data_IF_109373002826
#
_entry.id   IF_109373002826
#
_cell.length_a   1.000
_cell.length_b   1.000
_cell.length_c   1.000
_cell.angle_alpha   90.00
_cell.angle_beta   90.00
_cell.angle_gamma   90.00
#
_symmetry.space_group_name_H-M   'P 1'
#
loop_
_entity.id
_entity.type
_entity.pdbx_description
1 polymer ?
#
# COMPACT_ATOMS: atom_id res chain seq x y z
N UNK A 1 29.14 17.75 -5.69
CA UNK A 1 28.05 17.14 -6.18
C UNK A 1 26.99 18.19 -5.72
N UNK A 2 26.09 18.68 -5.98
CA UNK A 2 25.10 19.14 -6.06
C UNK A 2 24.26 17.75 -5.46
N UNK A 3 24.11 17.72 -3.78
CA UNK A 3 23.37 16.78 -3.01
C UNK A 3 21.88 17.24 -2.94
N UNK A 4 21.00 16.90 -3.80
CA UNK A 4 19.30 17.14 -4.15
C UNK A 4 18.80 17.08 -2.95
N UNK A 5 18.41 17.82 -1.90
CA UNK A 5 17.67 17.39 -0.83
C UNK A 5 16.69 16.49 -0.66
N UNK A 6 16.74 15.51 0.27
CA UNK A 6 15.65 14.33 0.37
C UNK A 6 14.77 14.55 0.44
N UNK A 7 13.50 14.39 -0.11
CA UNK A 7 11.97 14.96 0.24
C UNK A 7 11.78 14.34 1.38
N UNK A 8 10.82 15.75 2.28
CA UNK A 8 10.47 15.46 3.53
C UNK A 8 9.32 15.03 3.65
N UNK A 9 8.96 13.95 2.37
CA UNK A 9 7.56 13.64 2.23
C UNK A 9 8.35 11.67 3.21
N UNK A 10 7.64 11.68 4.08
CA UNK A 10 8.11 10.46 4.20
C UNK A 10 7.79 8.82 3.39
N UNK A 11 9.39 8.50 2.59
CA UNK A 11 9.93 7.84 1.96
C UNK A 11 10.37 6.56 2.81
N UNK A 12 10.12 5.63 3.19
CA UNK A 12 10.78 4.37 3.87
C UNK A 12 10.64 3.18 2.89
N UNK A 13 11.98 2.55 3.31
CA UNK A 13 12.64 0.99 2.76
C UNK A 13 12.58 0.42 4.44
N UNK A 14 11.89 -1.06 4.31
CA UNK A 14 12.14 -1.78 4.95
C UNK A 14 12.82 -2.96 4.23
N UNK A 15 13.70 -3.40 4.48
CA UNK A 15 14.51 -4.85 4.32
C UNK A 15 13.56 -5.83 4.65
N UNK A 16 13.40 -6.57 3.39
CA UNK A 16 12.97 -7.94 3.78
C UNK A 16 12.57 -8.95 4.44
N UNK A 17 14.23 -9.45 4.80
CA UNK A 17 14.47 -9.87 6.25
C UNK A 17 13.96 -9.57 7.77
N UNK A 18 13.41 -8.21 7.32
CA UNK A 18 12.65 -7.74 8.74
C UNK A 18 11.14 -7.83 9.09
N UNK A 19 10.75 -8.65 7.81
CA UNK A 19 9.22 -8.69 7.86
C UNK A 19 8.71 -10.47 8.13
N UNK A 20 7.56 -10.01 9.32
CA UNK A 20 6.93 -11.20 9.69
C UNK A 20 7.64 -12.04 9.91
N UNK A 21 7.23 -13.41 9.70
CA UNK A 21 8.05 -14.65 9.56
C UNK A 21 9.90 -14.81 8.68
N UNK A 22 9.92 -13.77 8.14
CA UNK A 22 11.23 -13.90 7.62
C UNK A 22 12.51 -12.67 8.78
N UNK A 23 11.89 -12.47 10.28
CA UNK A 23 12.77 -11.90 11.15
C UNK A 23 13.27 -13.13 11.59
N UNK A 24 14.55 -12.82 11.78
CA UNK A 24 15.67 -13.91 12.41
C UNK A 24 15.64 -13.59 13.92
N UNK A 25 15.88 -14.57 14.83
CA UNK A 25 15.82 -14.80 15.79
C UNK A 25 16.78 -13.56 16.59
N UNK A 26 17.38 -13.03 16.11
CA UNK A 26 18.49 -11.98 16.32
C UNK A 26 17.86 -10.62 16.32
N UNK A 27 16.78 -10.35 15.29
CA UNK A 27 16.42 -8.59 15.73
C UNK A 27 14.88 -8.87 15.61
N UNK A 28 14.72 -10.15 17.25
CA UNK A 28 13.48 -9.88 17.78
C UNK A 28 11.95 -10.99 16.89
N UNK A 29 12.08 -12.09 17.40
CA UNK A 29 11.31 -13.13 17.17
C UNK A 29 10.01 -12.90 17.77
N UNK A 30 9.49 -12.02 18.51
CA UNK A 30 8.75 -11.71 19.22
C UNK A 30 7.36 -11.63 18.42
N UNK A 31 6.37 -12.15 18.26
CA UNK A 31 5.14 -11.73 17.76
C UNK A 31 4.66 -10.27 18.11
N UNK A 32 3.74 -9.93 17.62
CA UNK A 32 2.85 -8.75 17.43
C UNK A 32 2.12 -9.22 18.93
N UNK A 33 2.12 -8.53 20.22
CA UNK A 33 1.71 -8.54 21.67
C UNK A 33 0.28 -8.71 21.17
N UNK A 34 -0.59 -8.27 20.38
CA UNK A 34 -1.43 -7.62 20.45
C UNK A 34 -2.41 -8.92 19.21
N UNK A 35 -1.44 -9.51 18.53
CA UNK A 35 -1.30 -10.44 17.51
C UNK A 35 -2.97 -9.99 16.55
N UNK A 36 -3.59 -10.64 16.77
CA UNK A 36 -4.91 -10.55 15.72
C UNK A 36 -5.89 -9.42 15.86
N UNK A 37 -5.85 -9.23 16.98
CA UNK A 37 -6.52 -7.48 17.54
C UNK A 37 -5.49 -6.10 17.54
N UNK A 38 -4.32 -6.38 17.11
CA UNK A 38 -3.73 -5.30 16.88
C UNK A 38 -4.30 -3.87 16.04
N UNK A 39 -4.12 -2.98 17.45
CA UNK A 39 -4.40 -1.67 17.15
C UNK A 39 -3.22 -0.40 16.61
N UNK A 40 -2.09 -0.97 16.74
CA UNK A 40 -1.18 -0.33 16.17
C UNK A 40 -1.19 -0.17 14.48
N UNK A 41 -1.66 1.01 14.04
CA UNK A 41 -1.87 1.56 12.06
C UNK A 41 -0.52 1.78 11.80
N UNK A 42 0.58 2.01 12.70
CA UNK A 42 2.44 2.33 11.83
C UNK A 42 2.39 1.38 10.69
N UNK A 43 2.87 2.32 9.32
CA UNK A 43 2.81 1.50 8.41
C UNK A 43 3.98 0.42 8.63
N UNK A 44 4.98 0.97 9.48
CA UNK A 44 6.04 -0.25 9.87
C UNK A 44 5.81 -1.56 10.79
N UNK A 45 5.42 -0.86 11.69
CA UNK A 45 4.46 -2.06 12.60
C UNK A 45 3.91 -2.86 12.11
N UNK A 46 2.97 -2.52 10.94
CA UNK A 46 2.11 -3.47 9.61
C UNK A 46 3.01 -4.60 9.12
N UNK A 47 3.57 -3.63 8.60
CA UNK A 47 4.95 -4.81 7.82
C UNK A 47 5.66 -5.44 8.20
N UNK A 48 6.54 -4.87 9.67
CA UNK A 48 7.37 -5.91 10.06
C UNK A 48 6.63 -7.09 10.99
N UNK A 49 5.47 -6.99 11.49
CA UNK A 49 4.76 -7.62 12.54
C UNK A 49 3.63 -8.42 11.53
N UNK A 50 3.02 -7.68 10.52
CA UNK A 50 1.71 -8.34 9.72
C UNK A 50 1.42 -8.69 8.74
N UNK A 51 2.95 -8.54 8.07
CA UNK A 51 3.40 -8.59 6.87
C UNK A 51 2.31 -9.69 5.65
N UNK A 52 2.00 -11.16 6.64
CA UNK A 52 1.06 -12.11 5.85
C UNK A 52 0.14 -12.46 6.68
N UNK A 53 -1.19 -12.50 6.37
CA UNK A 53 -2.27 -13.09 6.91
C UNK A 53 -3.42 -12.05 8.01
N UNK A 54 -2.88 -10.78 7.90
CA UNK A 54 -3.85 -9.80 8.90
C UNK A 54 -4.46 -8.93 7.94
N UNK A 55 -5.20 -8.71 8.01
CA UNK A 55 -6.20 -7.29 8.06
C UNK A 55 -6.20 -6.25 8.61
N UNK A 56 -5.37 -5.57 8.66
CA UNK A 56 -5.24 -4.38 9.62
C UNK A 56 -6.34 -3.74 9.82
N UNK A 57 -7.46 -3.68 9.06
CA UNK A 57 -8.72 -3.27 9.06
C UNK A 57 -10.01 -3.60 8.83
N UNK A 58 -11.22 -3.56 9.05
CA UNK A 58 -12.82 -3.94 8.46
C UNK A 58 -12.57 -2.76 7.17
N UNK A 59 -13.81 -3.31 6.56
CA UNK A 59 -13.81 -2.75 5.05
C UNK A 59 -14.25 -1.11 5.46
N UNK A 60 -14.03 -0.15 4.52
CA UNK A 60 -13.87 0.79 4.81
C UNK A 60 -15.53 1.71 5.23
N UNK A 61 -16.70 0.73 5.01
CA UNK A 61 -18.27 1.07 5.25
C UNK A 61 -18.33 0.55 6.54
N UNK A 62 -17.73 -0.48 7.47
CA UNK A 62 -18.19 -1.34 8.60
C UNK A 62 -17.08 -0.31 9.64
N UNK A 63 -16.60 0.62 9.51
CA UNK A 63 -15.66 1.38 10.51
C UNK A 63 -16.60 2.72 10.95
N UNK A 64 -16.85 2.71 12.15
CA UNK A 64 -17.24 3.71 12.91
C UNK A 64 -16.41 4.88 12.89
N UNK A 65 -16.94 5.86 11.95
CA UNK A 65 -15.72 7.11 12.60
C UNK A 65 -16.46 7.49 13.51
N UNK A 66 -15.24 8.26 14.42
CA UNK A 66 -15.75 9.31 15.05
C UNK A 66 -16.01 10.69 15.07
N UNK A 67 -14.82 11.11 14.14
CA UNK A 67 -14.75 12.70 13.46
C UNK A 67 -15.38 12.57 11.76
N UNK A 68 -15.91 13.73 11.46
CA UNK A 68 -15.24 13.69 9.86
C UNK A 68 -13.99 14.51 9.86
N UNK A 69 -13.41 13.91 8.69
CA UNK A 69 -12.05 13.70 7.83
C UNK A 69 -11.48 12.38 8.54
N UNK A 70 -11.86 11.67 9.59
CA UNK A 70 -10.93 10.42 9.65
C UNK A 70 -11.67 9.67 8.40
N UNK A 71 -11.24 9.68 7.48
CA UNK A 71 -10.89 8.59 6.04
C UNK A 71 -9.83 8.05 5.74
N UNK A 72 -8.63 8.24 6.98
CA UNK A 72 -7.61 7.47 6.53
C UNK A 72 -7.75 5.52 7.14
N UNK A 73 -7.10 5.31 5.54
CA UNK A 73 -7.17 3.90 5.61
C UNK A 73 -5.94 3.46 5.19
N UNK A 74 -5.36 2.29 5.42
CA UNK A 74 -3.96 1.45 5.01
C UNK A 74 -4.47 0.78 3.78
N UNK A 75 -3.60 1.15 2.58
CA UNK A 75 -3.66 0.40 1.37
C UNK A 75 -2.55 -0.31 0.89
N UNK A 76 -2.85 -1.54 0.00
CA UNK A 76 -1.32 -2.73 -0.27
C UNK A 76 -1.71 -2.44 -1.75
N UNK A 77 -0.36 -2.30 -2.23
CA UNK A 77 -0.13 -2.53 -3.26
C UNK A 77 1.63 -2.93 -3.93
N UNK A 78 1.41 -3.80 -5.06
CA UNK A 78 2.63 -4.89 -5.28
C UNK A 78 2.64 -4.56 -6.90
N UNK A 79 4.23 -3.87 -7.16
CA UNK A 79 4.68 -4.10 -8.62
C UNK A 79 5.90 -4.30 -8.71
N UNK A 80 6.97 -4.54 -9.67
CA UNK A 80 8.31 -4.67 -9.80
C UNK A 80 9.08 -3.66 -8.95
N UNK A 81 10.14 -4.33 -9.13
CA UNK A 81 10.97 -3.95 -8.07
C UNK A 81 11.41 -1.94 -8.64
N UNK A 82 11.88 -2.02 -10.19
CA UNK A 82 11.87 -0.92 -11.11
C UNK A 82 10.54 0.17 -10.80
N UNK A 83 9.75 -0.50 -10.98
CA UNK A 83 8.84 1.03 -10.40
C UNK A 83 8.37 1.16 -8.92
N UNK A 84 8.72 0.13 -8.17
CA UNK A 84 8.51 0.95 -6.60
C UNK A 84 10.09 1.89 -6.75
N UNK A 85 11.21 1.64 -7.00
CA UNK A 85 12.21 2.58 -7.37
C UNK A 85 11.59 3.65 -7.84
N UNK A 86 11.11 3.64 -8.73
CA UNK A 86 10.43 5.07 -9.58
C UNK A 86 9.81 5.96 -8.55
N UNK A 87 8.67 5.15 -7.98
CA UNK A 87 7.52 5.78 -6.89
C UNK A 87 8.55 6.02 -5.90
N UNK A 88 9.43 5.75 -5.42
CA UNK A 88 10.55 6.03 -4.44
C UNK A 88 11.02 7.77 -5.24
N UNK A 89 11.65 8.08 -6.28
CA UNK A 89 12.10 8.96 -6.75
C UNK A 89 10.44 10.36 -7.45
N UNK A 90 9.67 9.72 -7.86
CA UNK A 90 8.67 10.38 -8.34
C UNK A 90 7.53 10.67 -8.36
N UNK A 91 7.11 10.35 -6.58
CA UNK A 91 5.70 9.49 -6.51
C UNK A 91 4.74 8.79 -7.33
N UNK A 92 3.52 8.21 -6.66
CA UNK A 92 2.75 7.54 -7.41
C UNK A 92 1.92 8.74 -9.06
N UNK A 93 2.33 7.59 -9.70
CA UNK A 93 1.44 7.98 -10.94
C UNK A 93 0.38 7.19 -11.22
N UNK A 94 -0.75 8.37 -11.53
CA UNK A 94 -2.24 8.15 -11.92
C UNK A 94 -2.17 7.20 -13.70
N UNK A 95 -2.82 6.03 -13.29
CA UNK A 95 -3.01 5.02 -14.63
C UNK A 95 -4.03 6.18 -14.95
N UNK A 96 -3.70 6.78 -16.53
CA UNK A 96 -4.88 7.05 -17.62
C UNK A 96 -5.16 5.90 -18.36
N UNK A 97 -4.55 4.96 -18.64
CA UNK A 97 -5.55 3.70 -19.31
C UNK A 97 -6.69 3.09 -18.55
N UNK A 98 -8.22 3.16 -19.05
CA UNK A 98 -9.22 3.00 -18.25
C UNK A 98 -9.36 1.54 -18.82
N UNK A 99 -8.93 1.10 -20.03
CA UNK A 99 -9.88 0.27 -20.83
C UNK A 99 -9.45 -1.74 -20.25
N UNK A 100 -8.69 -1.43 -19.76
CA UNK A 100 -8.35 -2.57 -18.79
C UNK A 100 -8.86 -2.69 -17.25
N UNK A 101 -8.91 -1.62 -16.90
CA UNK A 101 -9.20 -1.47 -15.45
C UNK A 101 -10.71 -1.59 -14.83
N UNK A 102 -10.61 -2.48 -14.29
CA UNK A 102 -12.13 -2.99 -13.17
C UNK A 102 -12.67 -1.37 -12.82
N UNK A 103 -12.57 -0.65 -12.31
CA UNK A 103 -12.91 0.74 -11.46
C UNK A 103 -12.63 1.63 -12.27
N UNK A 104 -12.02 1.90 -12.56
CA UNK A 104 -11.58 3.30 -13.93
C UNK A 104 -10.38 3.81 -13.16
N UNK A 105 -9.78 5.02 -13.75
CA UNK A 105 -9.00 5.68 -13.54
C UNK A 105 -8.25 5.27 -12.20
N UNK A 106 -6.63 5.68 -11.68
CA UNK A 106 -6.24 6.09 -10.48
C UNK A 106 -5.52 5.35 -10.01
N UNK A 107 -4.95 5.38 -9.26
CA UNK A 107 -3.96 4.39 -7.98
C UNK A 107 -4.90 3.17 -7.41
N UNK A 108 -3.89 2.04 -7.48
CA UNK A 108 -4.96 0.71 -7.30
C UNK A 108 -4.16 0.25 -5.50
N UNK A 109 -5.28 0.30 -5.10
CA UNK A 109 -4.46 -0.45 -3.38
C UNK A 109 -5.52 -1.85 -3.42
N UNK A 110 -5.00 -2.79 -3.06
CA UNK A 110 -5.70 -4.26 -1.97
C UNK A 110 -5.78 -3.72 -0.58
N UNK A 111 -7.05 -4.17 -0.03
CA UNK A 111 -7.49 -4.01 1.62
C UNK A 111 -6.28 -5.08 2.70
N UNK A 112 -5.56 -6.05 1.53
CA UNK A 112 -4.81 -6.97 2.17
C UNK A 112 -3.55 -7.30 1.07
N UNK A 113 -2.30 -7.78 2.23
CA UNK A 113 -1.42 -7.99 1.37
C UNK A 113 -1.89 -9.49 0.02
N UNK A 114 -2.23 -10.46 0.46
CA UNK A 114 -2.94 -11.80 -0.21
C UNK A 114 -4.00 -11.42 -1.01
N UNK A 115 -5.20 -9.93 -0.93
CA UNK A 115 -5.54 -9.46 -2.11
C UNK A 115 -4.41 -9.33 -3.29
N UNK A 116 -3.62 -8.29 -2.91
CA UNK A 116 -2.30 -7.87 -4.05
C UNK A 116 -1.77 -9.40 -4.65
N UNK A 117 -1.02 -10.25 -3.41
CA UNK A 117 -0.75 -11.41 -4.41
C UNK A 117 -1.41 -11.96 -5.20
N UNK A 118 -2.56 -11.98 -5.12
CA UNK A 118 -3.27 -13.04 -5.98
C UNK A 118 -4.18 -12.05 -7.04
N UNK A 119 -3.85 -10.77 -7.48
CA UNK A 119 -4.35 -9.74 -8.35
C UNK A 119 -3.49 -9.33 -9.05
N UNK A 120 -1.90 -9.05 -8.35
CA UNK A 120 -1.31 -8.57 -9.33
C UNK A 120 -0.47 -9.14 -10.79
N UNK A 121 0.04 -8.52 -11.69
CA UNK A 121 0.28 -8.74 -12.66
C UNK A 121 1.64 -8.57 -12.75
N UNK A 122 2.71 -8.15 -12.16
CA UNK A 122 3.78 -7.69 -11.15
C UNK A 122 4.14 -7.71 -9.89
N UNK A 123 5.01 -8.66 -9.58
CA UNK A 123 5.68 -8.78 -8.74
C UNK A 123 7.25 -8.88 -8.03
N UNK A 124 7.68 -8.83 -6.53
CA UNK A 124 8.78 -8.64 -6.27
C UNK A 124 9.18 -7.36 -5.64
N UNK A 125 8.35 -6.34 -5.15
CA UNK A 125 8.11 -5.20 -4.69
C UNK A 125 6.39 -5.09 -4.03
N UNK A 126 6.33 -4.57 -2.80
CA UNK A 126 5.30 -3.96 -2.11
C UNK A 126 5.39 -3.26 -1.44
N UNK A 127 3.72 -2.15 -1.58
CA UNK A 127 4.11 -1.20 -0.77
C UNK A 127 2.54 -1.16 0.20
N UNK A 128 3.12 -0.49 1.47
CA UNK A 128 2.03 -0.09 2.71
C UNK A 128 1.40 1.10 2.56
N UNK A 129 0.74 2.05 2.34
CA UNK A 129 0.10 3.30 2.35
C UNK A 129 -0.83 3.26 2.94
N UNK A 130 -0.85 4.61 3.99
CA UNK A 130 -1.43 5.30 4.04
C UNK A 130 -2.66 6.31 2.99
N UNK A 131 -3.58 6.16 3.47
CA UNK A 131 -4.68 6.74 2.16
C UNK A 131 -5.48 7.69 3.05
N UNK A 132 -5.67 8.85 2.23
CA UNK A 132 -7.25 9.52 2.84
C UNK A 132 -7.80 9.22 1.64
N UNK A 133 -9.08 8.49 1.85
CA UNK A 133 -10.32 7.42 1.10
C UNK A 133 -11.20 9.02 0.60
N UNK A 134 -11.00 10.53 1.25
CA UNK A 134 -12.23 11.18 0.96
C UNK A 134 -13.77 10.57 0.43
N UNK A 135 -14.31 10.97 -0.41
CA UNK A 135 -15.39 10.58 -0.40
C UNK A 135 -15.94 9.30 -1.32
N UNK A 136 -16.12 8.26 -1.27
CA UNK A 136 -16.15 6.76 -1.14
C UNK A 136 -17.11 6.38 -2.21
N UNK A 137 -17.01 6.11 -3.30
CA UNK A 137 -17.86 5.66 -3.82
C UNK A 137 -17.90 3.79 -3.59
N UNK A 138 -19.27 3.25 -2.88
CA UNK A 138 -19.46 1.24 -2.75
C UNK A 138 -19.85 0.96 -4.39
N UNK A 139 -18.73 -0.13 -4.52
CA UNK A 139 -19.05 -0.75 -5.76
C UNK A 139 -19.33 -2.07 -5.35
N UNK A 140 -20.43 -3.08 -5.46
CA UNK A 140 -20.68 -4.20 -5.52
C UNK A 140 -20.70 -5.44 -6.23
N UNK A 141 -20.13 -6.33 -6.51
CA UNK A 141 -19.48 -7.27 -7.64
C UNK A 141 -20.98 -7.42 -8.83
N UNK A 142 -22.10 -7.16 -8.58
CA UNK A 142 -23.25 -6.78 -9.56
C UNK A 142 -23.31 -5.74 -10.09
N UNK A 143 -22.37 -4.60 -9.29
CA UNK A 143 -21.86 -3.37 -10.42
C UNK A 143 -20.87 -3.77 -11.83
N UNK A 144 -19.91 -4.51 -11.41
CA UNK A 144 -18.52 -4.83 -12.03
C UNK A 144 -18.39 -4.26 -13.28
N UNK A 145 -19.74 -4.86 -14.20
CA UNK A 145 -19.54 -4.21 -15.88
C UNK A 145 -20.36 -2.90 -15.74
N UNK A 146 -21.03 -2.35 -14.84
CA UNK A 146 -21.21 -0.35 -15.37
C UNK A 146 -19.50 0.33 -14.63
N UNK A 147 -18.95 -0.60 -13.96
CA UNK A 147 -17.94 0.75 -14.06
C UNK A 147 -16.20 0.59 -14.97
N UNK A 148 -16.47 -1.51 -15.27
CA UNK A 148 -15.00 -2.02 -15.81
C UNK A 148 -14.98 -1.01 -17.07
N UNK A 149 -13.80 -0.46 -17.62
CA UNK A 149 -13.41 0.26 -18.82
C UNK A 149 -14.35 1.35 -18.84
N UNK A 150 -14.81 2.10 -17.58
CA UNK A 150 -15.07 3.12 -17.35
C UNK A 150 -15.12 4.38 -16.41
N UNK A 151 -15.16 6.04 -16.18
CA UNK A 151 -14.54 6.42 -15.11
C UNK A 151 -15.39 7.58 -14.74
N UNK A 152 -16.59 6.93 -14.44
CA UNK A 152 -18.17 7.67 -14.12
C UNK A 152 -18.53 8.25 -12.88
N UNK A 153 -17.33 7.78 -12.17
CA UNK A 153 -17.23 8.04 -10.35
C UNK A 153 -16.72 9.20 -10.11
N UNK A 154 -15.54 9.19 -11.13
CA UNK A 154 -14.04 10.64 -10.89
C UNK A 154 -14.81 12.16 -10.55
N UNK A 155 -15.94 12.46 -11.05
CA UNK A 155 -16.11 13.69 -11.26
C UNK A 155 -17.16 13.96 -9.93
N UNK A 156 -17.69 12.68 -9.47
CA UNK A 156 -18.35 12.58 -8.03
C UNK A 156 -17.94 12.31 -6.54
N UNK A 157 -16.67 11.43 -6.73
CA UNK A 157 -16.07 10.82 -5.29
C UNK A 157 -14.25 10.74 -5.83
N UNK A 158 -13.71 11.00 -4.65
CA UNK A 158 -12.45 10.81 -4.53
C UNK A 158 -11.93 9.43 -4.54
N UNK A 159 -12.59 8.16 -3.77
CA UNK A 159 -12.03 6.81 -4.11
C UNK A 159 -13.18 6.32 -4.21
N UNK A 160 -13.18 5.16 -5.64
CA UNK A 160 -14.08 3.64 -5.84
C UNK A 160 -13.63 2.98 -5.15
N UNK A 161 -14.19 2.28 -4.28
CA UNK A 161 -14.43 1.13 -3.68
C UNK A 161 -15.07 -0.38 -3.85
N UNK A 162 -14.09 -1.40 -4.58
CA UNK A 162 -15.04 -2.66 -4.52
C UNK A 162 -15.05 -3.58 -3.90
N UNK A 163 -16.05 -3.72 -3.19
CA UNK A 163 -16.64 -5.29 -2.43
C UNK A 163 -16.53 -6.42 -3.38
N UNK A 164 -15.78 -7.30 -3.02
CA UNK A 164 -15.73 -8.38 -2.96
C UNK A 164 -16.53 -9.38 -2.98
N UNK A 165 -17.23 -10.86 -3.18
CA UNK A 165 -17.60 -11.54 -2.43
C UNK A 165 -16.96 -12.01 -1.32
N UNK A 166 -15.82 -12.30 -1.73
CA UNK A 166 -13.95 -12.34 -0.67
C UNK A 166 -13.61 -11.49 -0.30
N UNK A 167 -14.16 -10.79 0.60
CA UNK A 167 -13.20 -10.08 1.34
C UNK A 167 -12.17 -9.01 1.48
N UNK A 168 -11.04 -10.63 1.32
CA UNK A 168 -9.73 -10.49 1.46
C UNK A 168 -9.48 -9.62 -0.35
N UNK A 169 -9.93 -10.06 -0.83
CA UNK A 169 -10.17 -9.81 -2.62
C UNK A 169 -10.55 -7.93 -2.47
N UNK A 170 -10.82 -7.44 -1.42
CA UNK A 170 -11.68 -6.17 -1.69
C UNK A 170 -10.05 -5.38 -2.39
N UNK A 171 -10.94 -4.57 -3.00
CA UNK A 171 -9.89 -3.19 -3.72
C UNK A 171 -10.47 -1.92 -3.63
N UNK A 172 -9.34 -0.99 -3.91
CA UNK A 172 -9.93 0.10 -4.12
C UNK A 172 -9.12 1.06 -4.71
N UNK A 173 -9.78 2.10 -5.30
CA UNK A 173 -8.84 2.61 -6.62
C UNK A 173 -9.22 4.50 -6.48
N UNK A 174 -7.62 4.89 -6.00
CA UNK A 174 -8.02 6.76 -5.53
C UNK A 174 -7.71 7.72 -6.87
N UNK A 175 -8.38 8.83 -7.16
CA UNK A 175 -7.95 9.50 -8.03
C UNK A 175 -6.86 10.54 -7.36
N UNK A 176 -6.44 10.47 -6.72
CA UNK A 176 -5.08 11.50 -6.97
C UNK A 176 -3.86 10.80 -5.84
N UNK A 177 -2.54 11.10 -6.59
CA UNK A 177 -1.70 10.50 -5.54
C UNK A 177 -1.82 11.80 -4.23
N UNK A 178 -2.24 12.49 -4.30
CA UNK A 178 -2.68 13.55 -2.72
C UNK A 178 -3.04 12.90 -1.75
N UNK A 179 -3.89 11.84 -1.90
CA UNK A 179 -4.81 11.29 -1.12
C UNK A 179 -3.89 9.60 -0.62
N UNK A 180 -2.83 10.05 -1.17
CA UNK A 180 -1.46 8.66 -0.42
C UNK A 180 -0.84 9.17 0.10
N UNK A 181 -1.14 9.70 1.60
CA UNK A 181 -0.16 10.53 3.04
C UNK A 181 1.15 10.46 3.00
N UNK A 182 1.06 8.54 3.19
CA UNK A 182 2.57 8.31 3.43
C UNK A 182 2.26 6.73 3.12
N UNK A 183 3.79 6.37 2.88
CA UNK A 183 4.10 5.01 2.30
C UNK A 183 5.35 4.54 2.65
N UNK A 184 5.23 3.19 2.48
CA UNK A 184 6.68 2.23 2.91
C UNK A 184 6.82 1.24 1.97
N UNK A 185 8.12 1.06 1.26
CA UNK A 185 8.67 0.04 0.19
C UNK A 185 9.65 -0.92 1.09
N UNK A 186 8.90 -2.70 0.51
CA UNK A 186 9.40 -3.80 0.73
C UNK A 186 10.09 -3.98 -0.69
N UNK A 187 11.31 -4.80 -0.69
CA UNK A 187 11.50 -5.20 -1.93
C UNK A 187 12.00 -6.64 -2.19
N UNK A 188 11.38 -7.82 -2.18
CA UNK A 188 11.60 -9.19 -1.83
C UNK A 188 13.14 -9.34 -2.12
N UNK A 189 13.37 -10.39 -1.17
CA UNK A 189 14.87 -10.85 -0.68
C UNK A 189 15.59 -11.56 -2.31
N UNK A 190 14.89 -12.11 -3.80
CA UNK A 190 15.40 -12.42 -4.10
C UNK A 190 15.63 -11.61 -5.62
N UNK A 191 15.11 -9.82 -5.26
CA UNK A 191 14.97 -8.58 -5.66
C UNK A 191 16.33 -7.94 -5.23
N UNK A 192 16.82 -8.25 -3.82
CA UNK A 192 17.79 -7.46 -3.03
C UNK A 192 19.35 -7.19 -3.48
N UNK A 193 19.61 -7.88 -4.28
CA UNK A 193 20.95 -7.72 -4.77
C UNK A 193 20.89 -6.42 -6.07
N UNK A 194 19.55 -6.08 -6.25
CA UNK A 194 19.64 -4.69 -6.87
C UNK A 194 19.34 -3.81 -5.68
N UNK A 195 19.46 -3.59 -4.39
CA UNK A 195 19.01 -2.41 -3.74
C UNK A 195 20.52 -1.98 -3.89
N UNK A 196 21.76 -1.90 -4.05
CA UNK A 196 22.59 -1.03 -4.69
C UNK A 196 22.76 -0.84 -6.11
N UNK A 197 22.08 -1.40 -7.23
CA UNK A 197 22.08 -1.38 -7.95
C UNK A 197 20.85 0.18 -8.52
N UNK A 198 20.21 0.69 -7.31
CA UNK A 198 19.23 1.49 -7.48
C UNK A 198 19.44 2.54 -6.25
N UNK A 199 20.52 2.25 -5.82
CA UNK A 199 20.92 3.43 -4.79
C UNK A 199 20.12 3.49 -3.56
N UNK A 200 19.31 2.54 -3.04
CA UNK A 200 18.70 2.29 -2.09
C UNK A 200 19.17 2.24 -0.53
N UNK A 201 20.24 2.09 -1.03
CA UNK A 201 21.55 1.78 0.01
C UNK A 201 21.99 3.21 0.96
N UNK A 202 21.77 4.28 -0.12
CA UNK A 202 22.37 5.51 -0.15
C UNK A 202 21.09 6.36 0.38
N UNK A 203 19.73 6.06 -0.59
CA UNK A 203 18.12 6.86 -0.51
C UNK A 203 17.97 7.03 0.88
N UNK A 204 17.84 5.42 1.40
CA UNK A 204 17.85 5.15 3.09
C UNK A 204 18.72 4.56 3.98
N UNK A 205 20.07 5.57 3.58
CA UNK A 205 20.84 4.93 4.88
C UNK A 205 21.01 6.18 6.41
N UNK A 206 19.62 7.38 5.84
CA UNK A 206 19.90 7.90 6.90
C UNK A 206 18.25 7.97 8.01
N UNK A 207 17.38 6.84 7.24
CA UNK A 207 16.31 6.08 7.72
C UNK A 207 16.97 4.72 8.45
N UNK A 208 17.40 5.44 9.70
CA UNK A 208 17.65 4.37 10.84
C UNK A 208 16.24 3.97 11.32
N UNK A 209 15.98 2.45 10.97
CA UNK A 209 14.74 1.75 11.88
C UNK A 209 15.36 1.81 13.25
N UNK A 210 15.10 2.96 14.17
CA UNK A 210 15.24 2.93 15.19
C UNK A 210 14.36 1.88 15.75
N UNK A 211 15.13 0.58 16.30
CA UNK A 211 14.33 -0.31 17.04
C UNK A 211 13.63 0.45 18.34
N UNK A 212 12.18 0.59 18.53
CA UNK A 212 11.50 0.90 19.90
C UNK A 212 11.80 -0.38 20.63
#
# INVERSE_FOLDING_TARGET
MPTTPLSTKHKRYIPYHLLGDNRTRGLGDKPCPDGSKCQNRLLEHILIFHFRGFHPQARYFDIQRKEPGENRYIGFHQTDPSSAIQIAHSDFRISTNYESTMIGHGVYFARSMEGTERKANRHGAYICAEIDMGEVLKLDPEQRNLYRGKNDWWDTHDTAYFCHTDQRLDEFCVKSRSQILNWIIVIEKEFDTKVETYGLDKEFNDTSCWCI
#
